data_IF_342267389577
#
_entry.id   IF_342267389577
#
_cell.length_a   1.000
_cell.length_b   1.000
_cell.length_c   1.000
_cell.angle_alpha   90.00
_cell.angle_beta   90.00
_cell.angle_gamma   90.00
#
_symmetry.space_group_name_H-M   'P 1'
#
loop_
_entity.id
_entity.type
_entity.pdbx_description
1 polymer ?
#
# COMPACT_ATOMS: atom_id res chain seq x y z
N UNK A 1 -0.73 -15.49 26.15
CA UNK A 1 -1.84 -15.74 24.83
C UNK A 1 -2.32 -14.74 24.04
N UNK A 2 -3.09 -13.95 25.27
CA UNK A 2 -3.54 -12.82 25.04
C UNK A 2 -2.60 -11.32 24.28
N UNK A 3 -1.80 -11.43 25.45
CA UNK A 3 -0.52 -10.26 25.29
C UNK A 3 0.11 -9.82 23.88
N UNK A 4 0.58 -11.37 23.46
CA UNK A 4 1.35 -11.56 22.29
C UNK A 4 0.30 -11.04 21.19
N UNK A 5 -0.94 -11.49 21.52
CA UNK A 5 -1.99 -11.15 19.82
C UNK A 5 -2.09 -9.99 19.81
N UNK A 6 -2.45 -9.02 20.96
CA UNK A 6 -2.28 -7.69 21.11
C UNK A 6 -1.08 -6.89 20.47
N UNK A 7 -0.22 -7.58 20.62
CA UNK A 7 1.28 -6.69 20.65
C UNK A 7 1.46 -6.96 18.86
N UNK A 8 1.04 -8.26 18.56
CA UNK A 8 1.19 -8.51 16.57
C UNK A 8 0.10 -7.45 15.98
N UNK A 9 -1.38 -7.88 16.62
CA UNK A 9 -2.15 -6.42 15.73
C UNK A 9 -1.85 -4.54 15.85
N UNK A 10 -0.72 -4.37 16.97
CA UNK A 10 -0.29 -3.04 17.55
C UNK A 10 1.00 -3.03 16.58
N UNK A 11 1.71 -3.59 16.65
CA UNK A 11 3.18 -4.12 15.20
C UNK A 11 2.38 -3.61 13.80
N UNK A 12 1.58 -4.33 13.50
CA UNK A 12 0.82 -5.00 12.09
C UNK A 12 0.05 -3.43 11.91
N UNK A 13 -0.47 -2.92 12.54
CA UNK A 13 -1.03 -1.25 12.09
C UNK A 13 -0.27 -0.49 12.38
N UNK A 14 0.60 -0.30 12.76
CA UNK A 14 1.45 0.61 13.10
C UNK A 14 2.71 0.63 11.26
N UNK A 15 2.77 -1.08 10.99
CA UNK A 15 3.56 -0.87 9.84
C UNK A 15 2.23 -0.36 8.49
N UNK A 16 1.01 -0.57 8.52
CA UNK A 16 -0.02 0.07 7.76
C UNK A 16 -0.43 1.73 7.84
N UNK A 17 0.21 2.02 8.71
CA UNK A 17 -0.09 3.43 8.88
C UNK A 17 1.13 4.32 8.42
N UNK A 18 2.61 3.29 8.27
CA UNK A 18 3.84 3.95 7.88
C UNK A 18 3.87 3.70 5.93
N UNK A 19 2.87 2.75 5.40
CA UNK A 19 2.96 2.41 4.49
C UNK A 19 1.68 3.46 3.66
N UNK A 20 0.84 4.17 4.42
CA UNK A 20 -0.44 5.01 4.15
C UNK A 20 0.27 6.51 4.30
N UNK A 21 0.80 6.69 4.65
CA UNK A 21 2.01 7.58 5.37
C UNK A 21 2.79 7.95 3.91
N UNK A 22 3.40 7.01 3.24
CA UNK A 22 4.27 6.91 2.17
C UNK A 22 3.58 6.79 0.65
N UNK A 23 2.49 6.32 0.79
CA UNK A 23 1.45 6.30 -0.04
C UNK A 23 1.06 7.69 -0.64
N UNK A 24 0.95 8.40 0.54
CA UNK A 24 0.65 9.69 0.70
C UNK A 24 1.08 10.94 -0.35
N UNK A 25 2.36 10.22 0.74
CA UNK A 25 3.81 11.29 0.22
C UNK A 25 3.81 11.10 -1.55
N UNK A 26 3.96 9.79 -1.84
CA UNK A 26 3.85 9.38 -3.47
C UNK A 26 2.92 10.25 -4.27
N UNK A 27 1.82 9.94 -3.72
CA UNK A 27 0.27 10.58 -4.47
C UNK A 27 0.57 12.26 -4.59
N UNK A 28 0.92 12.38 -3.64
CA UNK A 28 1.16 14.09 -3.79
C UNK A 28 2.37 14.40 -4.79
N UNK A 29 3.46 14.09 -4.84
CA UNK A 29 4.27 13.91 -6.00
C UNK A 29 3.81 13.52 -7.35
N UNK A 30 2.73 12.69 -7.21
CA UNK A 30 2.45 12.56 -8.49
C UNK A 30 1.29 13.44 -8.76
N UNK A 31 0.58 14.16 -8.06
CA UNK A 31 -0.56 15.15 -8.31
C UNK A 31 0.32 15.98 -8.97
N UNK A 32 1.39 16.71 -8.59
CA UNK A 32 2.09 17.69 -8.62
C UNK A 32 2.57 17.37 -10.31
N UNK A 33 3.20 16.54 -10.50
CA UNK A 33 3.67 15.84 -11.50
C UNK A 33 2.72 16.19 -13.07
N UNK A 34 1.60 15.26 -12.71
CA UNK A 34 0.27 15.26 -13.67
C UNK A 34 -0.12 16.69 -13.83
N UNK A 35 -0.38 17.33 -13.18
CA UNK A 35 -1.24 18.91 -12.82
C UNK A 35 -0.01 19.43 -13.41
N UNK A 36 1.66 19.61 -13.57
CA UNK A 36 2.72 20.31 -14.08
C UNK A 36 2.83 20.08 -15.79
N UNK A 37 2.62 18.40 -15.82
CA UNK A 37 2.41 18.14 -17.45
C UNK A 37 1.56 18.63 -17.88
N UNK A 38 -0.14 18.47 -17.66
CA UNK A 38 -1.04 18.73 -18.43
C UNK A 38 -0.92 20.57 -18.32
N UNK A 39 -0.69 20.88 -17.43
CA UNK A 39 -0.52 22.14 -17.76
C UNK A 39 0.38 23.15 -18.78
N UNK A 40 1.85 22.31 -18.83
CA UNK A 40 2.52 22.17 -19.63
C UNK A 40 2.19 22.00 -21.14
N UNK A 41 1.32 20.57 -21.05
CA UNK A 41 1.14 19.87 -22.76
C UNK A 41 -0.05 21.21 -23.23
N UNK A 42 -1.19 22.06 -22.32
CA UNK A 42 -2.45 22.74 -22.19
C UNK A 42 -1.54 23.73 -23.25
N UNK A 43 -0.48 24.62 -22.71
CA UNK A 43 0.06 25.42 -23.52
C UNK A 43 0.62 25.79 -24.30
N UNK A 44 1.30 24.55 -24.34
CA UNK A 44 2.30 24.08 -25.92
C UNK A 44 1.04 23.77 -26.79
N UNK A 45 -0.62 23.14 -26.39
CA UNK A 45 -1.43 23.00 -27.57
C UNK A 45 -2.22 23.87 -27.86
N UNK A 46 -2.17 25.05 -27.04
CA UNK A 46 -3.29 26.13 -27.23
C UNK A 46 -2.38 27.11 -27.98
N UNK A 47 -0.62 27.58 -27.48
CA UNK A 47 0.22 28.03 -28.52
C UNK A 47 0.36 27.51 -29.71
N UNK A 48 0.47 26.55 -30.35
CA UNK A 48 0.17 25.63 -31.48
C UNK A 48 -1.41 25.84 -32.59
N UNK A 49 -2.44 26.16 -31.69
CA UNK A 49 -3.61 26.34 -32.25
C UNK A 49 -3.50 27.32 -32.88
N UNK A 50 -4.12 28.08 -33.92
CA UNK A 50 -4.14 29.22 -34.57
C UNK A 50 -5.83 29.36 -34.75
N UNK A 51 -6.14 29.35 -33.73
CA UNK A 51 -7.65 29.28 -33.13
C UNK A 51 -7.77 30.99 -32.66
N UNK A 52 -8.71 31.50 -33.40
CA UNK A 52 -9.48 33.02 -32.93
C UNK A 52 -9.87 32.36 -31.67
N UNK A 53 -9.01 33.62 -30.63
CA UNK A 53 -9.79 34.08 -29.72
C UNK A 53 -10.64 34.58 -29.01
N UNK A 54 -12.17 33.76 -29.49
CA UNK A 54 -13.62 34.64 -29.63
C UNK A 54 -13.48 34.05 -27.34
N UNK A 55 -14.45 35.17 -27.44
CA UNK A 55 -15.04 35.46 -26.03
C UNK A 55 -15.49 33.61 -25.20
N UNK A 56 -15.89 32.92 -25.95
CA UNK A 56 -16.31 31.50 -25.15
C UNK A 56 -14.98 30.69 -25.04
N UNK A 57 -13.77 31.27 -25.29
CA UNK A 57 -12.99 30.20 -25.53
C UNK A 57 -11.93 30.84 -24.24
N UNK A 58 -11.79 32.46 -24.44
CA UNK A 58 -10.76 32.32 -23.36
C UNK A 58 -11.57 32.56 -21.76
N UNK A 59 -12.70 32.31 -21.71
CA UNK A 59 -13.97 31.58 -20.59
C UNK A 59 -12.94 30.18 -20.31
N UNK A 60 -13.46 29.29 -20.85
CA UNK A 60 -12.73 27.98 -21.16
C UNK A 60 -11.29 27.64 -20.74
N UNK A 61 -10.21 28.72 -21.40
CA UNK A 61 -8.79 28.92 -20.82
C UNK A 61 -8.67 29.31 -19.34
N UNK A 62 -9.54 29.50 -19.15
CA UNK A 62 -9.18 30.29 -17.86
C UNK A 62 -10.00 29.47 -16.96
N UNK A 63 -10.71 28.46 -17.14
CA UNK A 63 -11.28 27.41 -16.47
C UNK A 63 -10.06 26.45 -15.91
N UNK A 64 -10.08 25.87 -17.05
CA UNK A 64 -8.73 25.07 -17.85
C UNK A 64 -7.38 25.28 -16.87
N UNK A 65 -6.90 26.43 -17.39
CA UNK A 65 -5.94 26.84 -15.98
C UNK A 65 -5.93 26.88 -14.81
N UNK A 66 -7.25 27.39 -14.63
CA UNK A 66 -7.98 27.70 -12.83
C UNK A 66 -8.16 26.08 -12.13
N UNK A 67 -8.57 25.37 -12.85
CA UNK A 67 -8.67 23.80 -12.41
C UNK A 67 -7.09 23.07 -12.11
N UNK A 68 -6.47 23.06 -13.17
CA UNK A 68 -4.84 22.80 -13.17
C UNK A 68 -4.16 23.27 -11.99
N UNK A 69 -4.58 24.58 -11.88
CA UNK A 69 -3.53 25.80 -10.72
C UNK A 69 -4.27 24.84 -9.26
N UNK A 70 -5.74 24.67 -9.04
CA UNK A 70 -6.49 24.28 -7.93
C UNK A 70 -6.18 23.07 -7.98
N UNK A 71 -5.78 21.91 -8.85
CA UNK A 71 -5.19 20.20 -8.60
C UNK A 71 -3.79 20.72 -8.18
N UNK A 72 -3.28 21.56 -9.10
CA UNK A 72 -1.46 21.71 -8.25
C UNK A 72 -1.40 22.17 -6.77
N UNK A 73 -2.26 23.15 -6.49
CA UNK A 73 -2.54 23.72 -5.19
C UNK A 73 -2.71 22.75 -3.64
N UNK A 74 -4.06 21.59 -4.26
CA UNK A 74 -4.57 20.42 -3.55
C UNK A 74 -3.37 19.35 -3.02
N UNK A 75 -2.62 19.31 -4.36
CA UNK A 75 -1.53 18.08 -4.29
C UNK A 75 -0.02 18.54 -3.55
N UNK A 76 0.34 20.04 -3.67
CA UNK A 76 1.05 21.07 -2.51
C UNK A 76 0.69 20.85 -1.47
N UNK A 77 -0.52 21.17 -1.09
CA UNK A 77 -0.78 21.16 0.57
C UNK A 77 -1.07 19.67 0.96
N UNK A 78 -1.33 18.87 0.19
CA UNK A 78 -1.29 17.48 0.34
C UNK A 78 -0.09 17.10 0.96
N UNK A 79 1.03 17.43 -0.09
CA UNK A 79 2.81 17.37 0.58
C UNK A 79 3.09 17.71 1.55
N UNK A 80 2.50 19.44 1.65
CA UNK A 80 2.89 20.11 2.95
C UNK A 80 2.44 19.33 4.41
N UNK A 81 1.00 19.27 4.29
CA UNK A 81 0.57 18.51 5.82
C UNK A 81 1.02 16.98 5.76
N UNK A 82 1.96 16.18 4.70
CA UNK A 82 2.58 15.36 5.18
C UNK A 82 3.92 15.45 5.73
N UNK A 83 4.82 16.57 4.80
CA UNK A 83 5.83 16.76 5.57
C UNK A 83 6.04 17.70 7.27
N UNK A 84 5.01 18.06 7.34
CA UNK A 84 4.37 18.79 8.63
C UNK A 84 4.14 17.89 9.48
N UNK A 85 4.19 16.42 9.39
CA UNK A 85 3.84 15.53 10.34
C UNK A 85 2.69 15.72 10.77
N UNK A 86 1.91 16.05 9.96
CA UNK A 86 -0.10 16.19 10.73
C UNK A 86 -0.50 15.13 10.28
N UNK A 87 0.01 14.36 9.63
CA UNK A 87 -0.97 13.29 8.30
C UNK A 87 -1.53 12.31 9.45
N UNK A 88 -3.02 12.24 9.24
CA UNK A 88 -3.08 11.10 10.51
C UNK A 88 -3.91 10.02 9.08
N UNK A 89 -4.29 8.74 10.10
CA UNK A 89 -5.18 7.87 8.89
C UNK A 89 -6.47 8.22 8.78
N UNK A 90 -7.09 8.75 9.07
CA UNK A 90 -8.25 9.03 9.00
C UNK A 90 -8.76 9.90 7.40
N UNK A 91 -7.53 11.26 7.52
CA UNK A 91 -7.56 12.09 6.34
C UNK A 91 -7.07 11.47 5.00
N UNK A 92 -6.82 9.92 5.00
CA UNK A 92 -6.98 9.21 3.48
C UNK A 92 -8.68 9.84 3.11
N UNK A 93 -9.43 9.27 3.62
CA UNK A 93 -10.93 9.19 3.35
C UNK A 93 -10.98 10.77 2.69
N UNK A 94 -10.74 11.43 3.46
CA UNK A 94 -11.34 13.19 2.74
C UNK A 94 -10.25 13.70 1.76
N UNK A 95 -9.27 13.38 1.88
CA UNK A 95 -8.23 13.49 0.52
C UNK A 95 -8.27 12.91 -0.70
N UNK A 96 -8.90 11.65 -0.59
CA UNK A 96 -9.24 10.40 -1.76
C UNK A 96 -11.05 10.76 -2.51
N UNK A 97 -11.69 10.98 -1.29
CA UNK A 97 -12.88 11.56 -1.81
C UNK A 97 -13.12 13.01 -2.60
N UNK A 98 -11.76 14.13 -1.56
CA UNK A 98 -11.86 15.24 -2.06
C UNK A 98 -11.31 15.15 -3.82
N UNK A 99 -10.44 14.59 -4.11
CA UNK A 99 -9.83 14.25 -5.28
C UNK A 99 -11.26 14.06 -6.68
N UNK A 100 -12.55 13.17 -6.31
CA UNK A 100 -13.34 12.06 -6.96
C UNK A 100 -14.03 13.52 -7.03
N UNK A 101 -14.43 14.78 -5.60
CA UNK A 101 -15.63 15.83 -5.80
C UNK A 101 -14.86 16.63 -6.84
N UNK A 102 -13.39 17.00 -6.52
CA UNK A 102 -13.42 18.19 -7.01
C UNK A 102 -13.19 17.71 -9.00
N UNK A 103 -13.27 16.65 -9.30
CA UNK A 103 -12.98 16.08 -10.60
C UNK A 103 -14.51 15.85 -11.21
N UNK A 104 -15.26 15.53 -10.35
CA UNK A 104 -17.26 15.95 -10.53
C UNK A 104 -17.49 17.43 -10.45
N UNK A 105 -16.98 18.10 -9.68
CA UNK A 105 -17.16 19.58 -9.76
C UNK A 105 -16.65 20.42 -10.75
N UNK A 106 -15.24 19.94 -11.50
CA UNK A 106 -14.92 20.75 -12.32
C UNK A 106 -15.77 20.06 -13.23
N UNK A 107 -15.98 18.81 -13.84
CA UNK A 107 -16.93 18.91 -14.97
C UNK A 107 -18.27 19.54 -15.00
N UNK A 108 -18.93 19.30 -13.72
CA UNK A 108 -20.00 19.52 -13.80
C UNK A 108 -19.96 21.47 -14.07
N UNK A 109 -18.81 22.04 -13.47
CA UNK A 109 -18.59 23.68 -14.00
C UNK A 109 -18.37 23.85 -15.46
N UNK A 110 -17.50 22.77 -16.10
CA UNK A 110 -17.15 23.14 -17.23
C UNK A 110 -18.63 22.73 -18.40
N UNK A 111 -19.68 21.73 -18.24
CA UNK A 111 -20.48 21.81 -18.52
C UNK A 111 -21.63 22.21 -19.09
N UNK A 112 -21.87 22.76 -17.72
CA UNK A 112 -22.48 23.94 -17.16
C UNK A 112 -22.18 25.20 -17.55
N UNK A 113 -20.93 25.77 -18.17
CA UNK A 113 -20.76 27.19 -18.55
C UNK A 113 -20.83 27.10 -20.02
N UNK A 114 -20.76 26.06 -20.62
CA UNK A 114 -20.57 25.45 -22.05
C UNK A 114 -22.24 25.34 -22.77
N UNK A 115 -23.35 25.28 -21.58
CA UNK A 115 -24.45 25.31 -21.99
C UNK A 115 -24.90 23.84 -23.30
N UNK A 116 -23.96 22.87 -22.60
CA UNK A 116 -23.95 21.76 -23.55
C UNK A 116 -25.36 20.63 -22.91
N UNK A 117 -25.86 19.79 -23.27
CA UNK A 117 -26.54 18.72 -22.90
C UNK A 117 -25.63 17.99 -22.28
N UNK A 118 -25.86 16.99 -20.70
CA UNK A 118 -25.50 16.29 -20.27
C UNK A 118 -24.57 15.29 -21.14
N UNK A 119 -25.53 14.36 -22.35
CA UNK A 119 -24.93 13.69 -23.26
C UNK A 119 -23.51 13.83 -23.49
N UNK A 120 -22.96 15.41 -23.69
CA UNK A 120 -21.95 15.88 -24.30
C UNK A 120 -20.80 15.76 -22.48
N UNK A 121 -20.81 15.22 -21.65
CA UNK A 121 -20.15 15.10 -20.48
C UNK A 121 -18.95 14.49 -20.71
N UNK A 122 -18.32 13.36 -21.74
CA UNK A 122 -17.28 12.88 -22.08
C UNK A 122 -16.81 13.31 -22.98
N UNK A 123 -17.01 14.20 -23.43
CA UNK A 123 -16.48 15.14 -24.36
C UNK A 123 -14.91 16.56 -23.68
N UNK A 124 -15.38 16.35 -22.21
CA UNK A 124 -14.64 17.24 -21.22
C UNK A 124 -13.51 16.55 -21.03
N UNK A 125 -12.12 17.04 -20.86
CA UNK A 125 -11.02 16.38 -20.53
C UNK A 125 -10.71 16.13 -19.03
N UNK A 126 -11.65 16.96 -17.96
CA UNK A 126 -11.80 16.40 -16.99
C UNK A 126 -12.39 14.86 -16.64
N UNK A 127 -12.76 14.31 -17.21
CA UNK A 127 -13.88 13.02 -16.97
C UNK A 127 -13.05 12.08 -17.42
N UNK A 128 -12.06 12.05 -18.10
CA UNK A 128 -10.75 11.51 -18.85
C UNK A 128 -9.47 11.43 -17.64
N UNK A 129 -9.42 12.25 -16.20
CA UNK A 129 -8.54 12.41 -15.13
C UNK A 129 -8.80 11.10 -14.25
N UNK A 130 -10.38 10.46 -14.79
CA UNK A 130 -10.89 9.68 -13.43
C UNK A 130 -9.79 8.65 -13.18
N UNK A 131 -9.84 8.06 -14.75
CA UNK A 131 -8.76 6.59 -14.62
C UNK A 131 -7.47 6.47 -14.08
N UNK A 132 -6.98 7.92 -13.84
CA UNK A 132 -5.29 8.49 -13.13
C UNK A 132 -5.59 8.91 -11.75
N UNK A 133 -6.89 9.54 -11.55
CA UNK A 133 -7.33 9.28 -9.93
C UNK A 133 -7.80 8.27 -8.98
N UNK A 134 -8.40 7.39 -9.92
CA UNK A 134 -8.34 5.95 -9.34
C UNK A 134 -7.43 5.05 -9.33
N UNK A 135 -6.32 5.27 -10.21
CA UNK A 135 -4.94 4.77 -10.21
C UNK A 135 -4.21 5.02 -8.95
N UNK A 136 -4.22 6.33 -8.75
CA UNK A 136 -3.36 7.08 -7.58
C UNK A 136 -4.07 6.13 -6.23
N UNK A 137 -5.79 6.33 -6.47
CA UNK A 137 -6.45 5.63 -5.16
C UNK A 137 -5.88 4.37 -4.96
N UNK A 138 -5.36 3.51 -6.01
CA UNK A 138 -4.58 2.22 -5.73
C UNK A 138 -3.52 1.61 -5.34
N UNK A 139 -2.87 3.11 -5.05
CA UNK A 139 -1.50 3.44 -4.33
C UNK A 139 -1.80 3.24 -2.73
N UNK A 140 -2.70 3.82 -2.61
CA UNK A 140 -3.22 3.46 -0.70
C UNK A 140 -3.34 2.21 -0.35
N UNK A 141 -3.21 1.26 -1.12
CA UNK A 141 -3.62 -0.57 -0.66
C UNK A 141 -4.98 -1.01 0.08
N UNK A 142 -5.87 0.06 -0.30
CA UNK A 142 -7.45 0.10 0.82
C UNK A 142 -8.72 0.07 -0.18
N UNK A 143 -8.62 -1.30 -0.38
CA UNK A 143 -9.41 -1.79 -1.20
C UNK A 143 -11.21 -0.81 -0.99
N UNK A 144 -11.53 -0.68 0.44
CA UNK A 144 -13.38 0.00 0.73
C UNK A 144 -12.78 1.45 0.01
N UNK A 145 -11.74 1.87 0.45
CA UNK A 145 -11.76 3.51 0.04
C UNK A 145 -11.86 2.97 -1.76
N UNK A 146 -11.22 2.35 -2.33
CA UNK A 146 -11.30 2.48 -3.78
C UNK A 146 -12.07 1.94 -4.20
N UNK A 147 -13.44 1.36 -3.54
CA UNK A 147 -14.73 1.14 -3.79
C UNK A 147 -15.41 1.84 -3.38
N UNK A 148 -15.26 3.14 -2.57
CA UNK A 148 -15.81 4.31 -2.28
C UNK A 148 -15.76 5.23 -3.40
N UNK A 149 -14.79 5.61 -3.88
CA UNK A 149 -14.18 6.19 -4.87
C UNK A 149 -14.59 6.20 -6.43
N UNK A 150 -14.91 4.61 -6.63
CA UNK A 150 -15.51 3.99 -7.41
C UNK A 150 -16.79 4.40 -7.92
N UNK A 151 -17.39 4.35 -6.52
CA UNK A 151 -19.32 4.73 -6.46
C UNK A 151 -19.12 6.14 -6.36
N UNK A 152 -18.39 6.39 -5.81
CA UNK A 152 -18.60 8.42 -5.99
C UNK A 152 -18.42 9.18 -7.39
N UNK A 153 -17.28 7.86 -8.18
CA UNK A 153 -17.35 8.90 -9.54
C UNK A 153 -18.46 8.27 -10.59
N UNK A 154 -18.71 6.93 -10.15
CA UNK A 154 -19.48 6.13 -11.13
C UNK A 154 -20.73 7.01 -10.90
N UNK A 155 -21.80 7.37 -9.80
CA UNK A 155 -22.94 7.98 -9.31
C UNK A 155 -22.76 9.45 -9.70
N UNK A 156 -21.93 10.17 -9.78
CA UNK A 156 -21.24 11.62 -10.32
C UNK A 156 -21.71 11.29 -11.71
N UNK A 157 -20.81 10.61 -12.37
CA UNK A 157 -21.15 10.85 -14.03
C UNK A 157 -22.50 10.44 -14.18
N UNK A 158 -23.20 9.67 -13.95
CA UNK A 158 -24.84 9.05 -13.95
C UNK A 158 -25.44 10.50 -13.51
N UNK A 159 -24.71 10.87 -12.57
CA UNK A 159 -25.86 12.20 -12.03
C UNK A 159 -25.80 13.19 -13.26
N UNK A 160 -24.62 13.37 -13.86
CA UNK A 160 -23.89 14.83 -14.50
C UNK A 160 -25.28 14.26 -16.19
N UNK A 161 -24.88 13.00 -15.99
CA UNK A 161 -25.84 12.48 -17.54
C UNK A 161 -27.61 13.32 -17.38
N UNK A 162 -27.48 12.98 -15.90
CA UNK A 162 -29.19 13.84 -16.19
C UNK A 162 -29.72 14.66 -15.76
N UNK A 163 -29.08 15.43 -14.75
CA UNK A 163 -28.84 16.82 -13.92
C UNK A 163 -29.49 18.14 -15.21
N UNK A 164 -28.80 17.70 -16.69
CA UNK A 164 -28.50 18.76 -17.42
C UNK A 164 -29.81 18.84 -18.56
N UNK A 165 -30.37 17.94 -18.38
CA UNK A 165 -31.67 17.83 -19.22
C UNK A 165 -31.00 16.59 -20.28
N UNK A 166 -31.68 15.47 -21.20
CA UNK A 166 -31.64 15.30 -22.13
C UNK A 166 -32.47 15.79 -23.58
N UNK A 167 -32.44 16.97 -23.72
CA UNK A 167 -32.65 18.38 -24.77
C UNK A 167 -32.18 17.51 -25.85
N UNK A 168 -32.41 16.88 -26.59
CA UNK A 168 -32.04 16.52 -27.80
C UNK A 168 -31.61 17.37 -28.97
N UNK A 169 -31.67 19.17 -28.55
CA UNK A 169 -31.60 19.95 -29.67
C UNK A 169 -30.43 20.05 -30.48
N UNK A 170 -29.52 19.44 -30.04
CA UNK A 170 -28.30 19.27 -30.89
C UNK A 170 -27.95 18.45 -31.86
N UNK A 171 -27.93 17.44 -31.10
CA UNK A 171 -28.36 15.75 -32.12
C UNK A 171 -29.49 16.06 -32.71
N UNK A 172 -30.65 16.83 -32.89
CA UNK A 172 -31.06 16.80 -34.07
C UNK A 172 -30.35 17.03 -35.41
N UNK A 173 -29.41 18.61 -35.10
CA UNK A 173 -28.78 18.53 -37.15
C UNK A 173 -27.62 17.52 -37.35
N UNK A 174 -27.58 16.54 -36.74
CA UNK A 174 -26.43 15.90 -37.33
C UNK A 174 -26.15 14.30 -36.42
N UNK A 175 -26.98 13.09 -37.43
CA UNK A 175 -27.26 11.99 -36.95
C UNK A 175 -26.13 11.40 -36.43
N UNK A 176 -25.15 11.95 -37.03
CA UNK A 176 -23.64 11.20 -36.18
C UNK A 176 -23.31 11.58 -35.33
N UNK A 177 -23.42 12.57 -35.23
CA UNK A 177 -23.11 13.31 -33.49
C UNK A 177 -23.87 12.97 -32.49
N UNK A 178 -25.15 13.00 -33.38
CA UNK A 178 -26.33 12.06 -32.62
C UNK A 178 -26.13 10.36 -31.70
N UNK A 179 -25.12 9.62 -32.63
CA UNK A 179 -25.05 8.07 -32.42
C UNK A 179 -24.06 8.72 -31.11
N UNK A 180 -22.97 9.06 -31.63
CA UNK A 180 -21.34 8.95 -31.40
C UNK A 180 -21.57 9.22 -29.54
N UNK A 181 -22.81 10.51 -29.37
CA UNK A 181 -22.81 11.47 -27.57
C UNK A 181 -24.30 10.33 -27.17
N UNK A 182 -24.64 9.88 -27.80
CA UNK A 182 -25.97 9.31 -27.66
C UNK A 182 -25.89 8.71 -26.38
N UNK A 183 -27.12 8.11 -25.59
CA UNK A 183 -26.78 7.32 -24.37
C UNK A 183 -25.81 5.81 -25.09
N UNK A 184 -26.34 4.88 -25.81
CA UNK A 184 -25.25 4.10 -25.69
C UNK A 184 -23.88 3.83 -25.28
N UNK A 185 -23.34 4.81 -26.80
CA UNK A 185 -22.14 4.92 -26.46
C UNK A 185 -21.26 5.44 -24.83
N UNK A 186 -22.51 6.61 -24.31
CA UNK A 186 -21.85 7.11 -23.13
C UNK A 186 -21.79 5.85 -22.16
N UNK A 187 -23.14 4.96 -21.99
CA UNK A 187 -23.55 4.11 -21.16
C UNK A 187 -21.92 3.45 -21.18
N UNK A 188 -21.14 3.07 -22.61
CA UNK A 188 -20.19 2.11 -22.66
C UNK A 188 -18.84 2.93 -22.12
N UNK A 189 -18.57 4.62 -22.31
CA UNK A 189 -17.90 4.97 -21.19
C UNK A 189 -18.09 4.60 -19.98
N UNK A 190 -18.94 4.92 -19.32
CA UNK A 190 -19.14 4.67 -17.96
C UNK A 190 -19.02 3.22 -17.55
N UNK A 191 -19.23 2.28 -18.13
CA UNK A 191 -18.95 0.97 -17.87
C UNK A 191 -17.69 0.42 -17.99
N UNK A 192 -16.91 1.69 -18.97
CA UNK A 192 -15.62 1.29 -19.20
C UNK A 192 -14.18 1.68 -17.95
N UNK A 193 -14.77 3.00 -17.79
CA UNK A 193 -14.63 3.42 -16.08
C UNK A 193 -14.60 2.62 -14.90
N UNK A 194 -16.13 1.70 -14.94
CA UNK A 194 -16.13 1.35 -13.64
C UNK A 194 -15.78 0.30 -13.64
N UNK A 195 -15.09 -0.43 -15.07
CA UNK A 195 -14.47 -1.93 -15.36
C UNK A 195 -13.14 -1.72 -14.51
N UNK A 196 -12.45 -0.59 -15.08
CA UNK A 196 -11.20 0.08 -14.83
C UNK A 196 -11.48 -0.08 -13.39
N UNK A 197 -12.25 0.56 -12.23
CA UNK A 197 -12.18 0.61 -10.69
C UNK A 197 -11.86 -0.41 -10.58
N UNK A 198 -12.78 -1.12 -10.93
CA UNK A 198 -12.62 -2.87 -10.23
C UNK A 198 -12.03 -3.75 -10.83
N UNK A 199 -11.24 -3.55 -11.76
CA UNK A 199 -9.73 -3.78 -11.99
C UNK A 199 -8.54 -3.54 -11.17
N UNK A 200 -8.39 -2.04 -10.55
CA UNK A 200 -7.82 -1.79 -9.97
C UNK A 200 -8.02 -1.98 -8.48
N UNK A 201 -9.81 -2.30 -8.05
CA UNK A 201 -9.76 -2.67 -6.85
C UNK A 201 -9.11 -3.87 -6.52
N UNK A 202 -9.15 -4.90 -7.36
CA UNK A 202 -9.03 -6.16 -7.55
C UNK A 202 -7.40 -6.34 -7.42
N UNK A 203 -6.45 -5.55 -7.98
CA UNK A 203 -5.34 -4.95 -8.09
C UNK A 203 -4.78 -5.00 -6.68
N UNK A 204 -5.59 -4.07 -6.24
CA UNK A 204 -5.23 -3.81 -4.76
C UNK A 204 -5.37 -4.58 -3.92
N UNK A 205 -6.41 -5.82 -3.91
CA UNK A 205 -6.91 -6.38 -1.91
C UNK A 205 -5.74 -7.58 -3.39
N UNK A 206 -5.43 -7.87 -4.21
CA UNK A 206 -4.25 -8.99 -4.91
C UNK A 206 -3.01 -8.92 -3.70
N UNK A 207 -2.47 -6.83 -4.36
CA UNK A 207 -1.25 -6.83 -3.44
C UNK A 207 -1.14 -6.54 -2.28
N UNK A 208 -2.42 -6.36 -1.58
CA UNK A 208 -2.72 -6.07 -0.18
C UNK A 208 -2.30 -7.43 0.11
N UNK A 209 -3.45 -8.67 -0.19
CA UNK A 209 -3.04 -9.90 0.17
C UNK A 209 -1.68 -10.56 0.20
N UNK A 210 -0.67 -10.58 -0.94
CA UNK A 210 0.48 -10.58 -1.39
C UNK A 210 1.22 -10.56 -0.17
N UNK A 211 1.42 -9.00 0.28
CA UNK A 211 2.46 -8.39 1.21
C UNK A 211 2.05 -8.73 2.44
N UNK A 212 0.27 -9.15 3.34
CA UNK A 212 0.63 -10.23 4.56
C UNK A 212 1.10 -11.16 4.04
N UNK A 213 0.86 -12.55 3.04
CA UNK A 213 1.24 -13.58 2.99
C UNK A 213 3.03 -12.96 2.90
N UNK A 214 3.71 -12.21 2.46
CA UNK A 214 5.15 -12.50 2.57
C UNK A 214 5.58 -11.93 4.05
N UNK A 215 5.01 -10.95 4.85
CA UNK A 215 5.19 -11.03 5.83
C UNK A 215 5.09 -12.15 7.00
N UNK A 216 3.73 -12.78 6.88
CA UNK A 216 3.81 -14.31 7.82
C UNK A 216 4.52 -14.58 7.43
N UNK A 217 4.86 -14.96 5.97
CA UNK A 217 6.41 -15.99 5.57
C UNK A 217 7.67 -15.50 6.11
N UNK A 218 8.04 -13.99 6.03
CA UNK A 218 9.18 -13.75 6.82
C UNK A 218 9.55 -14.26 8.36
N UNK A 219 8.22 -13.80 9.19
CA UNK A 219 8.14 -13.87 10.65
C UNK A 219 8.02 -15.52 10.68
N UNK A 220 7.60 -16.29 9.96
CA UNK A 220 7.75 -17.60 10.03
C UNK A 220 9.23 -18.44 9.99
N UNK A 221 9.77 -17.76 9.36
CA UNK A 221 11.40 -18.19 8.83
C UNK A 221 12.29 -17.63 9.73
N UNK A 222 12.01 -16.14 10.01
CA UNK A 222 12.49 -15.73 11.42
C UNK A 222 13.02 -16.17 12.88
N UNK A 223 11.77 -16.96 13.01
CA UNK A 223 11.31 -18.00 14.21
C UNK A 223 12.22 -19.34 14.04
N UNK A 224 11.63 -19.62 12.60
CA UNK A 224 12.05 -21.33 12.18
C UNK A 224 13.85 -20.92 12.64
N UNK A 225 14.62 -20.10 12.03
CA UNK A 225 15.95 -19.77 12.35
C UNK A 225 16.61 -19.64 13.77
N UNK A 226 15.24 -19.08 14.68
CA UNK A 226 15.38 -19.10 15.85
C UNK A 226 15.54 -20.42 16.74
N UNK A 227 14.95 -21.59 15.74
CA UNK A 227 15.10 -22.73 16.84
C UNK A 227 15.46 -23.87 16.33
N UNK A 228 16.28 -23.68 14.83
CA UNK A 228 16.72 -24.70 14.45
C UNK A 228 18.50 -24.06 14.17
N UNK A 229 19.73 -24.69 15.38
CA UNK A 229 20.99 -24.34 15.29
C UNK A 229 21.45 -24.33 13.58
N UNK A 230 21.83 -23.31 12.99
CA UNK A 230 22.69 -22.50 11.77
C UNK A 230 23.21 -23.70 11.24
N UNK A 231 23.72 -24.75 12.18
CA UNK A 231 24.56 -26.10 11.60
C UNK A 231 23.79 -27.30 11.19
N UNK A 232 22.30 -27.24 11.26
CA UNK A 232 21.43 -27.64 10.47
C UNK A 232 21.03 -27.17 9.42
N UNK A 233 20.69 -25.94 9.17
CA UNK A 233 20.49 -25.74 8.40
C UNK A 233 21.60 -25.75 7.34
N UNK A 234 22.65 -25.53 7.18
CA UNK A 234 23.93 -25.73 6.58
C UNK A 234 23.83 -27.36 6.03
N UNK A 235 23.80 -28.12 6.75
CA UNK A 235 24.01 -29.69 6.76
C UNK A 235 22.86 -30.57 5.63
N UNK A 236 21.62 -29.43 5.07
CA UNK A 236 20.39 -29.40 4.34
C UNK A 236 20.42 -29.66 2.86
N UNK A 237 21.51 -29.33 1.99
CA UNK A 237 21.32 -29.01 0.66
C UNK A 237 21.65 -30.42 -0.32
N UNK A 238 21.46 -31.67 0.58
CA UNK A 238 22.21 -32.74 -0.29
C UNK A 238 21.14 -34.50 -0.19
N UNK A 239 20.34 -34.54 0.88
CA UNK A 239 19.26 -35.42 1.00
C UNK A 239 18.39 -35.34 2.18
N UNK A 240 17.14 -35.29 1.75
CA UNK A 240 16.12 -35.08 3.17
C UNK A 240 15.22 -36.28 3.93
N UNK A 241 16.34 -37.36 2.90
CA UNK A 241 15.72 -38.61 3.64
C UNK A 241 16.70 -39.64 4.73
N UNK A 242 18.06 -38.92 4.27
CA UNK A 242 19.44 -39.58 5.23
C UNK A 242 19.04 -38.92 7.02
N UNK A 243 18.33 -37.87 7.03
CA UNK A 243 17.96 -36.96 8.29
C UNK A 243 16.85 -37.65 8.56
N UNK A 244 15.94 -39.25 8.27
CA UNK A 244 15.04 -39.81 9.11
C UNK A 244 15.27 -40.95 9.55
N UNK A 245 17.14 -41.36 8.78
CA UNK A 245 17.42 -42.26 9.53
C UNK A 245 18.35 -42.23 10.90
N UNK A 246 18.23 -42.64 11.49
CA UNK A 246 19.15 -42.39 13.11
C UNK A 246 20.40 -42.74 12.93
N UNK A 247 21.45 -42.14 13.35
CA UNK A 247 22.39 -42.39 13.13
C UNK A 247 23.61 -42.35 14.53
N UNK A 248 24.38 -43.41 14.31
CA UNK A 248 25.11 -43.49 15.26
C UNK A 248 26.33 -42.23 15.45
N UNK A 249 26.32 -41.58 16.24
CA UNK A 249 27.56 -40.58 16.26
C UNK A 249 28.68 -40.34 17.64
N UNK A 250 29.68 -40.39 17.06
CA UNK A 250 30.83 -40.24 18.95
C UNK A 250 30.39 -38.34 19.25
N UNK A 251 30.44 -37.95 19.95
CA UNK A 251 30.11 -36.47 20.29
C UNK A 251 30.23 -36.31 21.49
N UNK A 252 30.83 -35.04 21.81
CA UNK A 252 31.11 -34.29 23.22
C UNK A 252 29.44 -33.78 23.63
N UNK A 253 29.47 -34.12 25.05
CA UNK A 253 27.84 -33.58 25.73
C UNK A 253 28.14 -32.57 26.78
N UNK A 254 28.21 -31.30 26.59
CA UNK A 254 28.47 -30.26 27.92
C UNK A 254 26.85 -29.79 28.31
N UNK A 255 26.95 -30.04 30.25
CA UNK A 255 25.50 -29.72 30.04
C UNK A 255 26.11 -28.06 31.19
N UNK A 256 25.64 -27.31 31.25
CA UNK A 256 25.93 -25.94 31.91
C UNK A 256 24.28 -25.42 32.92
N UNK A 257 24.37 -25.15 33.84
CA UNK A 257 23.38 -24.88 34.62
C UNK A 257 23.92 -23.47 35.81
N UNK A 258 23.21 -22.05 36.01
CA UNK A 258 23.15 -21.33 36.80
C UNK A 258 23.35 -22.27 38.07
N UNK A 259 24.10 -21.86 38.80
CA UNK A 259 24.27 -21.65 40.31
C UNK A 259 23.17 -20.60 41.12
N UNK A 260 22.61 -21.84 42.09
CA UNK A 260 21.33 -20.69 42.78
C UNK A 260 20.74 -20.38 41.94
N UNK A 261 19.91 -20.28 40.64
CA UNK A 261 19.08 -19.91 40.11
C UNK A 261 17.77 -19.70 40.78
N UNK A 262 17.37 -20.89 41.22
CA UNK A 262 15.81 -21.32 42.17
C UNK A 262 15.72 -20.49 43.13
N UNK A 263 16.74 -19.50 44.36
CA UNK A 263 16.80 -18.74 45.06
C UNK A 263 16.55 -17.00 44.45
N UNK A 264 17.50 -17.42 43.29
CA UNK A 264 17.27 -15.70 42.47
C UNK A 264 16.11 -15.49 42.19
N UNK A 265 15.38 -16.57 41.09
CA UNK A 265 14.24 -16.80 40.81
C UNK A 265 12.80 -15.88 41.65
N UNK A 266 13.11 -16.63 42.88
CA UNK A 266 12.22 -16.33 43.73
C UNK A 266 11.74 -15.04 43.83
N UNK A 267 13.10 -14.33 43.90
CA UNK A 267 13.19 -12.99 44.21
C UNK A 267 12.75 -11.62 42.74
N UNK A 268 12.61 -12.24 42.02
CA UNK A 268 12.58 -11.75 40.66
C UNK A 268 11.45 -11.47 40.13
N UNK A 269 10.92 -10.54 39.57
CA UNK A 269 9.50 -10.16 38.56
C UNK A 269 9.66 -10.91 37.50
N UNK A 270 8.89 -11.75 37.01
CA UNK A 270 8.44 -12.15 35.66
C UNK A 270 9.38 -11.68 34.63
N UNK A 271 9.39 -10.93 34.34
CA UNK A 271 9.79 -9.42 33.21
C UNK A 271 11.63 -9.59 33.63
N UNK A 272 11.79 -9.58 34.53
CA UNK A 272 13.43 -9.20 34.50
C UNK A 272 14.16 -10.85 34.36
N UNK A 273 13.36 -11.87 34.91
CA UNK A 273 13.62 -13.39 35.09
C UNK A 273 13.44 -13.61 33.63
N UNK A 274 12.73 -13.13 32.99
CA UNK A 274 13.06 -13.37 31.19
C UNK A 274 14.17 -12.70 30.65
N UNK A 275 14.31 -11.58 30.98
CA UNK A 275 15.00 -10.74 30.43
C UNK A 275 16.57 -11.72 30.93
N UNK A 276 17.07 -12.00 32.02
CA UNK A 276 18.10 -12.58 32.34
C UNK A 276 18.14 -13.84 31.80
N UNK A 277 17.31 -14.74 32.02
CA UNK A 277 17.54 -15.57 30.97
C UNK A 277 18.07 -15.61 29.46
N UNK A 278 16.92 -14.69 29.31
CA UNK A 278 17.04 -14.21 27.91
C UNK A 278 19.16 -14.17 27.51
N UNK A 279 19.16 -13.39 28.30
CA UNK A 279 21.41 -12.71 28.03
C UNK A 279 21.93 -14.22 28.69
N UNK A 280 21.23 -15.10 29.38
CA UNK A 280 21.92 -16.27 29.55
C UNK A 280 22.40 -16.96 28.35
N UNK A 281 21.04 -17.08 27.78
CA UNK A 281 20.65 -17.61 26.69
C UNK A 281 22.09 -17.23 25.20
N UNK A 282 21.27 -16.00 25.28
CA UNK A 282 22.60 -15.42 24.39
C UNK A 282 24.14 -15.77 24.47
N UNK A 283 24.47 -15.44 25.96
CA UNK A 283 25.94 -15.75 26.23
C UNK A 283 26.44 -17.02 25.58
N UNK A 284 25.42 -18.43 26.09
CA UNK A 284 25.80 -19.69 26.04
C UNK A 284 25.93 -20.13 24.55
N UNK A 285 24.86 -19.70 23.67
CA UNK A 285 24.37 -20.38 22.46
C UNK A 285 25.75 -19.38 21.37
N UNK A 286 26.63 -17.86 21.84
CA UNK A 286 27.59 -17.09 21.06
C UNK A 286 28.47 -17.89 21.36
N UNK A 287 28.80 -18.55 22.69
CA UNK A 287 30.53 -19.15 23.03
C UNK A 287 30.16 -20.86 22.71
N UNK A 288 29.17 -21.67 22.55
CA UNK A 288 29.17 -22.64 21.66
C UNK A 288 29.20 -22.37 20.53
N UNK A 289 28.83 -21.55 19.49
CA UNK A 289 28.50 -21.41 18.21
C UNK A 289 30.04 -21.06 18.25
N UNK A 290 31.11 -20.68 18.70
CA UNK A 290 32.40 -19.84 18.80
C UNK A 290 33.05 -20.98 18.59
N UNK A 291 33.00 -22.20 19.58
CA UNK A 291 33.84 -23.13 19.71
C UNK A 291 33.48 -24.40 18.77
N UNK A 292 32.65 -24.25 17.87
CA UNK A 292 31.72 -25.03 16.71
C UNK A 292 31.01 -25.97 17.45
N UNK A 293 30.45 -25.34 18.73
CA UNK A 293 29.31 -26.44 19.44
C UNK A 293 27.78 -26.40 18.60
N UNK A 294 26.63 -27.07 18.92
CA UNK A 294 25.32 -26.49 18.66
C UNK A 294 24.85 -26.83 19.80
N UNK A 295 23.89 -25.89 19.98
CA UNK A 295 22.78 -26.07 21.56
C UNK A 295 21.42 -26.99 20.86
N UNK A 296 21.62 -28.04 21.73
CA UNK A 296 20.83 -28.97 21.44
C UNK A 296 19.26 -28.44 21.95
N UNK A 297 19.38 -27.81 23.28
CA UNK A 297 18.16 -27.34 23.55
C UNK A 297 18.53 -26.53 25.23
N UNK A 298 17.90 -25.84 25.76
CA UNK A 298 17.48 -25.15 27.20
C UNK A 298 16.96 -25.79 27.54
N UNK A 299 17.24 -25.92 29.40
CA UNK A 299 16.28 -26.72 29.96
C UNK A 299 16.02 -25.92 31.36
N UNK A 300 15.02 -24.90 31.00
CA UNK A 300 14.96 -24.34 32.32
C UNK A 300 16.10 -22.89 32.66
N UNK A 301 16.77 -23.05 33.49
CA UNK A 301 18.37 -22.47 33.80
C UNK A 301 19.47 -23.09 33.40
N UNK A 302 19.33 -24.32 33.00
CA UNK A 302 20.51 -24.91 32.42
C UNK A 302 20.63 -24.86 30.74
N UNK A 303 21.29 -25.34 29.76
CA UNK A 303 21.53 -25.33 28.73
C UNK A 303 22.59 -27.05 28.39
N UNK A 304 22.29 -27.37 27.10
CA UNK A 304 22.71 -28.76 26.80
C UNK A 304 23.00 -28.43 25.07
N UNK A 305 24.49 -28.86 25.78
CA UNK A 305 25.18 -28.34 24.29
C UNK A 305 25.98 -29.78 23.61
N UNK A 306 26.06 -29.88 22.50
CA UNK A 306 26.81 -31.02 21.65
C UNK A 306 27.65 -30.53 20.73
N UNK A 307 28.66 -31.44 20.56
CA UNK A 307 30.43 -30.89 19.86
C UNK A 307 30.50 -32.48 18.99
N UNK A 308 30.12 -32.14 17.92
CA UNK A 308 29.89 -33.31 16.50
C UNK A 308 31.18 -33.50 16.44
N UNK A 309 32.37 -32.98 16.62
CA UNK A 309 33.68 -32.79 16.06
C UNK A 309 34.39 -32.82 17.58
N UNK A 310 35.02 -33.98 18.14
CA UNK A 310 36.12 -33.66 19.37
C UNK A 310 36.97 -32.64 18.58
N UNK A 311 37.13 -31.21 19.36
CA UNK A 311 37.98 -30.21 18.47
C UNK A 311 39.39 -30.49 18.88
N UNK A 312 40.25 -30.38 17.49
CA UNK A 312 41.35 -30.33 18.09
C UNK A 312 42.47 -29.92 18.90
N UNK A 313 41.84 -30.43 20.63
CA UNK A 313 42.57 -30.10 21.85
C UNK A 313 42.39 -30.22 23.19
N UNK A 314 41.98 -32.20 22.94
CA UNK A 314 42.31 -32.72 24.22
C UNK A 314 43.09 -33.63 24.07
N UNK A 315 44.10 -33.57 24.41
CA UNK A 315 45.75 -34.43 24.07
C UNK A 315 46.51 -33.59 24.94
#
# INVERSE_FOLDING_TARGET
MFDQRRQLDDATSQLFLVAERRAEWLIGWLRLGISSTLAIVFTVAMTSATVEMTQMLKWQVIYALGTMGVYFLLGALALVIVWAGLFRAWMVWPSALGDCVFILGSTALAVGNTGLPGLYVYVFPTVWLIPIVLACGALRFNPPLQGAMAAVLGAGLVTLLFVQGITPDVTRSNEALGFLFGVPPNLMRTAMILVGAIVLMVASTRIRALLWASITEAEARGMLKRFLPEQLAQAKAQDLDELREGQQVQMAVAFVDIRGFTRMAEGMAARDLTAFLGRFRSVISARASACGGIVDKFIGDGALVVFPDGGPGAA
#
